data_IF_642700602599
#
_entry.id   IF_642700602599
#
_cell.length_a   1.000
_cell.length_b   1.000
_cell.length_c   1.000
_cell.angle_alpha   90.00
_cell.angle_beta   90.00
_cell.angle_gamma   90.00
#
_symmetry.space_group_name_H-M   'P 1'
#
loop_
_entity.id
_entity.type
_entity.pdbx_description
1 polymer ?
#
# COMPACT_ATOMS: atom_id res chain seq x y z
N UNK A 1 15.58 -5.76 12.47
CA UNK A 1 15.70 -5.39 11.14
C UNK A 1 16.42 -5.82 10.20
N UNK A 2 16.44 -6.75 9.38
CA UNK A 2 17.77 -6.80 8.32
C UNK A 2 18.71 -6.02 7.74
N UNK A 3 19.62 -6.34 8.28
CA UNK A 3 20.99 -5.26 7.83
C UNK A 3 21.03 -4.36 7.09
N UNK A 4 20.01 -4.93 6.11
CA UNK A 4 19.55 -4.26 4.87
C UNK A 4 18.64 -3.29 4.23
N UNK A 5 18.01 -3.42 5.27
CA UNK A 5 16.05 -2.61 4.82
C UNK A 5 16.90 -1.13 4.75
N UNK A 6 15.39 -0.49 4.18
CA UNK A 6 15.68 1.03 3.76
C UNK A 6 14.53 1.69 3.89
N UNK A 7 14.73 2.93 4.02
CA UNK A 7 12.92 3.44 3.93
C UNK A 7 12.43 3.15 2.35
N UNK A 8 10.81 3.19 2.99
CA UNK A 8 10.50 2.23 1.90
C UNK A 8 10.34 1.37 1.48
N UNK A 9 10.52 0.37 2.11
CA UNK A 9 10.87 -1.14 2.18
C UNK A 9 9.73 -1.32 2.35
N UNK A 10 9.21 -2.39 2.22
CA UNK A 10 7.50 -3.38 2.42
C UNK A 10 8.45 -4.38 3.49
N UNK A 11 7.47 -4.58 4.83
CA UNK A 11 8.10 -5.91 5.38
C UNK A 11 6.69 -6.23 5.79
N UNK A 12 6.90 -8.01 5.86
CA UNK A 12 5.99 -8.74 6.21
C UNK A 12 5.63 -8.61 7.82
N UNK A 13 4.71 -7.79 8.53
CA UNK A 13 3.97 -8.45 10.01
C UNK A 13 3.53 -9.61 10.42
N UNK A 14 4.09 -10.82 10.38
CA UNK A 14 3.55 -11.98 10.83
C UNK A 14 2.52 -11.89 12.21
N UNK A 15 2.84 -10.56 12.97
CA UNK A 15 2.19 -10.48 14.40
C UNK A 15 0.67 -9.54 14.16
N UNK A 16 1.01 -8.94 13.02
CA UNK A 16 -0.37 -7.72 12.32
C UNK A 16 -1.12 -8.21 11.30
N UNK A 17 -1.82 -9.07 12.14
CA UNK A 17 -2.85 -9.62 10.83
C UNK A 17 -2.24 -10.11 9.42
N UNK A 18 -1.12 -10.26 9.12
CA UNK A 18 -0.39 -10.56 7.77
C UNK A 18 -0.55 -9.05 7.41
N UNK A 19 -0.58 -7.85 8.15
CA UNK A 19 -0.46 -6.59 7.27
C UNK A 19 0.67 -6.12 6.71
N UNK A 20 1.70 -5.67 5.48
CA UNK A 20 2.57 -4.98 4.98
C UNK A 20 2.87 -3.75 5.56
N UNK A 21 3.97 -3.63 6.47
CA UNK A 21 4.25 -2.32 6.71
C UNK A 21 5.35 -1.88 5.55
N UNK A 22 5.25 -0.36 5.18
CA UNK A 22 6.54 0.47 5.10
C UNK A 22 7.10 1.03 5.85
N UNK A 23 8.81 0.81 5.96
CA UNK A 23 9.37 1.39 6.70
C UNK A 23 9.95 2.74 6.58
N UNK A 24 9.70 3.27 7.43
CA UNK A 24 10.11 5.22 7.17
C UNK A 24 11.19 5.22 8.50
N UNK A 25 12.10 6.33 8.23
CA UNK A 25 13.30 7.20 9.06
C UNK A 25 12.75 8.24 9.15
N UNK A 26 11.99 8.50 10.50
CA UNK A 26 11.65 9.73 11.27
C UNK A 26 12.61 10.51 12.21
N UNK A 27 13.72 11.05 12.30
CA UNK A 27 14.71 11.96 13.20
C UNK A 27 15.98 11.18 13.51
N UNK A 28 16.04 10.02 12.92
CA UNK A 28 17.12 9.28 12.76
C UNK A 28 16.25 7.99 13.73
N UNK A 29 15.05 7.74 13.95
CA UNK A 29 14.44 6.27 14.55
C UNK A 29 13.78 5.37 13.22
N UNK A 30 14.09 5.01 13.59
CA UNK A 30 12.87 3.90 12.33
C UNK A 30 11.62 4.06 13.00
N UNK A 31 10.77 4.11 12.11
CA UNK A 31 9.07 4.05 12.03
C UNK A 31 8.49 2.94 11.21
N UNK A 32 7.53 2.67 11.55
CA UNK A 32 6.88 1.76 10.43
C UNK A 32 5.36 1.86 10.16
N UNK A 33 4.91 2.26 8.98
CA UNK A 33 3.74 2.81 8.60
C UNK A 33 2.68 1.24 8.22
N UNK A 34 1.49 1.10 7.80
CA UNK A 34 0.53 -0.22 7.33
C UNK A 34 0.91 0.72 6.05
N UNK A 35 1.37 -0.32 5.20
CA UNK A 35 1.53 -0.33 3.55
C UNK A 35 -0.43 -0.34 2.97
N UNK A 36 -0.49 1.36 2.22
CA UNK A 36 -1.79 1.26 1.30
C UNK A 36 -2.12 0.28 0.64
N UNK A 37 -3.00 -0.86 1.09
CA UNK A 37 -3.55 -1.34 -0.08
C UNK A 37 -4.72 -1.51 -0.42
N UNK A 38 -4.61 -1.99 -1.94
CA UNK A 38 -6.48 -2.00 -2.77
C UNK A 38 -5.96 -3.52 -3.73
N UNK A 39 -7.71 -4.05 -3.13
CA UNK A 39 -7.88 -5.13 -4.18
C UNK A 39 -8.46 -4.74 -5.38
N UNK A 40 -7.79 -5.61 -6.21
CA UNK A 40 -8.31 -5.38 -7.90
C UNK A 40 -9.75 -5.95 -8.13
N UNK A 41 -10.42 -5.42 -8.02
CA UNK A 41 -12.25 -5.69 -8.27
C UNK A 41 -12.34 -6.69 -9.87
N UNK A 42 -11.38 -7.10 -10.48
CA UNK A 42 -11.89 -7.91 -11.27
C UNK A 42 -10.95 -9.52 -11.13
N UNK A 43 -10.03 -9.30 -10.20
CA UNK A 43 -8.66 -10.95 -10.11
C UNK A 43 -8.96 -10.80 -8.36
N UNK A 44 -9.28 -9.85 -7.48
CA UNK A 44 -9.15 -10.29 -6.38
C UNK A 44 -7.49 -9.96 -5.88
N UNK A 45 -6.51 -9.64 -6.88
CA UNK A 45 -5.48 -9.02 -6.37
C UNK A 45 -5.29 -8.24 -5.31
N UNK A 46 -4.20 -8.35 -4.39
CA UNK A 46 -4.15 -7.00 -3.33
C UNK A 46 -2.39 -6.53 -3.95
N UNK A 47 -3.49 -5.01 -4.25
CA UNK A 47 -2.05 -4.53 -5.39
C UNK A 47 -1.47 -2.95 -3.88
N UNK A 48 -0.03 -3.11 -3.53
CA UNK A 48 0.76 -2.07 -2.47
C UNK A 48 0.68 -1.44 -3.27
N UNK A 49 0.13 0.54 -2.81
CA UNK A 49 0.24 1.85 -3.46
C UNK A 49 1.04 1.92 -3.16
N UNK A 50 1.86 3.48 -3.84
CA UNK A 50 2.62 4.35 -3.67
C UNK A 50 2.43 5.13 -2.27
N UNK A 51 3.38 5.76 -1.46
CA UNK A 51 3.41 6.21 -0.50
C UNK A 51 2.44 7.68 -0.69
N UNK A 52 2.58 8.54 -1.64
CA UNK A 52 2.38 9.21 -2.49
C UNK A 52 0.82 9.03 -2.71
N UNK A 53 0.38 8.25 -2.87
CA UNK A 53 -0.94 7.80 -3.84
C UNK A 53 -2.03 8.65 -3.33
N UNK A 54 -3.14 9.37 -4.07
CA UNK A 54 -3.86 9.95 -3.46
C UNK A 54 -5.44 9.61 -4.01
N UNK A 55 -6.49 10.37 -3.67
CA UNK A 55 -7.80 9.85 -3.89
C UNK A 55 -8.17 10.81 -5.41
N UNK A 56 -7.93 10.08 -6.30
CA UNK A 56 -7.85 9.94 -7.81
C UNK A 56 -7.20 9.68 -8.93
N UNK A 57 -5.82 9.19 -8.12
CA UNK A 57 -4.90 8.38 -9.10
C UNK A 57 -5.70 7.06 -9.59
N UNK A 58 -4.98 7.07 -10.75
CA UNK A 58 -5.22 5.70 -11.69
C UNK A 58 -4.26 4.55 -11.32
N UNK A 59 -4.75 3.32 -11.15
CA UNK A 59 -3.93 2.22 -11.39
C UNK A 59 -4.45 1.29 -12.45
N UNK A 60 -3.33 0.61 -12.62
CA UNK A 60 -3.79 -0.41 -14.02
C UNK A 60 -3.56 -2.05 -13.56
N UNK A 61 -4.51 -2.49 -13.32
CA UNK A 61 -4.36 -4.32 -13.31
C UNK A 61 -5.50 -4.81 -14.07
N UNK A 62 -5.23 -6.56 -14.45
CA UNK A 62 -5.76 -6.91 -15.62
C UNK A 62 -5.83 -6.24 -16.85
N UNK A 63 -5.36 -5.60 -17.42
CA UNK A 63 -4.90 -4.37 -17.99
C UNK A 63 -6.01 -3.02 -18.54
N UNK A 64 -6.63 -2.92 -17.06
CA UNK A 64 -7.86 -2.18 -16.66
C UNK A 64 -7.25 -1.26 -15.76
N UNK A 65 -8.20 0.24 -16.60
CA UNK A 65 -7.53 1.16 -15.27
C UNK A 65 -8.88 1.61 -14.65
N UNK A 66 -8.50 1.27 -13.19
CA UNK A 66 -9.01 2.02 -11.97
C UNK A 66 -8.88 3.08 -11.44
N UNK A 67 -9.78 4.01 -10.81
CA UNK A 67 -9.58 5.45 -10.11
C UNK A 67 -9.69 4.98 -8.73
N UNK A 68 -8.58 5.35 -7.92
CA UNK A 68 -8.71 4.89 -6.83
C UNK A 68 -9.64 6.45 -5.92
N UNK A 69 -10.58 5.68 -4.90
CA UNK A 69 -11.06 6.12 -4.06
C UNK A 69 -10.78 6.17 -2.51
N UNK A 70 -10.80 6.97 -1.74
CA UNK A 70 -10.42 7.20 -0.24
C UNK A 70 -11.98 6.97 0.49
N UNK A 71 -11.95 5.74 0.88
CA UNK A 71 -14.02 5.47 2.00
C UNK A 71 -13.24 4.98 3.07
N UNK A 72 -13.77 5.80 4.38
CA UNK A 72 -13.78 5.10 5.52
C UNK A 72 -12.16 5.21 5.92
N UNK A 73 -11.06 5.45 5.28
CA UNK A 73 -9.96 5.57 5.62
C UNK A 73 -8.88 4.42 4.87
N UNK A 74 -9.41 3.81 3.97
CA UNK A 74 -9.06 2.70 3.04
C UNK A 74 -9.38 2.70 1.73
N UNK A 75 -8.30 2.73 0.63
CA UNK A 75 -8.64 2.74 -0.50
C UNK A 75 -9.76 1.43 -1.46
N UNK A 76 -10.04 1.95 -2.17
CA UNK A 76 -10.95 1.22 -3.00
C UNK A 76 -10.76 1.43 -4.83
N UNK A 77 -10.52 0.84 -5.37
CA UNK A 77 -10.86 0.51 -7.59
C UNK A 77 -11.68 0.70 -7.66
N UNK A 78 -12.23 2.00 -8.23
CA UNK A 78 -13.47 1.76 -8.96
C UNK A 78 -13.31 2.15 -10.57
N UNK A 79 -14.01 0.99 -11.06
CA UNK A 79 -13.90 1.53 -12.55
C UNK A 79 -13.72 2.91 -13.55
N UNK A 80 -12.71 3.19 -13.92
CA UNK A 80 -12.49 4.79 -14.45
C UNK A 80 -13.24 5.22 -15.82
#
# INVERSE_FOLDING_TARGET
MPAAAKPGDLVECPNCAGHGLRLRQEAGRWAATLARRVSCPTCDEVLTLPEDTTAGDVIECCRRRYRLTLEYGAFAAEEA
#
